data_IF_372127189605
#
_entry.id   IF_372127189605
#
_cell.length_a   1.000
_cell.length_b   1.000
_cell.length_c   1.000
_cell.angle_alpha   90.00
_cell.angle_beta   90.00
_cell.angle_gamma   90.00
#
_symmetry.space_group_name_H-M   'P 1'
#
loop_
_entity.id
_entity.type
_entity.pdbx_description
1 polymer ?
#
# COMPACT_ATOMS: atom_id res chain seq x y z
N UNK A 1 24.80 -22.96 18.55
CA UNK A 1 23.69 -22.84 17.34
C UNK A 1 23.12 -21.32 17.70
N UNK A 2 23.37 -20.42 16.98
CA UNK A 2 23.18 -19.00 18.10
C UNK A 2 21.74 -18.16 17.65
N UNK A 3 21.69 -17.83 19.03
CA UNK A 3 20.17 -17.42 18.71
C UNK A 3 20.80 -15.40 18.34
N UNK A 4 21.81 -15.12 18.14
CA UNK A 4 22.71 -13.88 17.79
C UNK A 4 22.24 -13.43 16.59
N UNK A 5 22.89 -15.05 15.65
CA UNK A 5 22.06 -14.88 14.15
C UNK A 5 20.94 -14.85 13.75
N UNK A 6 19.86 -15.64 14.13
CA UNK A 6 18.90 -15.47 13.86
C UNK A 6 17.80 -13.71 14.65
N UNK A 7 18.28 -13.43 14.83
CA UNK A 7 17.94 -11.99 15.37
C UNK A 7 18.01 -11.06 14.43
N UNK A 8 20.01 -11.03 13.72
CA UNK A 8 20.15 -10.38 13.08
C UNK A 8 19.14 -10.21 11.73
N UNK A 9 19.65 -11.65 11.46
CA UNK A 9 18.40 -11.64 10.04
C UNK A 9 17.26 -11.68 10.02
N UNK A 10 16.45 -11.66 10.85
CA UNK A 10 14.91 -11.05 11.08
C UNK A 10 15.19 -9.67 11.20
N UNK A 11 15.86 -8.84 11.55
CA UNK A 11 16.02 -7.21 11.41
C UNK A 11 16.19 -7.15 9.86
N UNK A 12 17.17 -7.30 9.31
CA UNK A 12 17.27 -7.01 8.32
C UNK A 12 16.56 -6.96 7.35
N UNK A 13 15.63 -8.49 7.53
CA UNK A 13 14.75 -8.65 6.79
C UNK A 13 13.31 -7.72 6.83
N UNK A 14 13.07 -7.73 8.44
CA UNK A 14 11.99 -6.41 8.69
C UNK A 14 12.33 -5.11 8.07
N UNK A 15 13.73 -4.68 7.96
CA UNK A 15 14.08 -2.85 7.28
C UNK A 15 13.54 -3.42 5.96
N UNK A 16 13.98 -4.20 5.17
CA UNK A 16 14.18 -4.71 3.75
C UNK A 16 12.60 -4.40 3.31
N UNK A 17 11.65 -4.61 4.35
CA UNK A 17 10.25 -5.18 3.81
C UNK A 17 9.73 -3.83 4.46
N UNK A 18 10.15 -3.31 5.22
CA UNK A 18 9.87 -1.75 5.34
C UNK A 18 10.12 -0.55 4.34
N UNK A 19 11.31 -0.58 3.97
CA UNK A 19 11.90 0.29 2.47
C UNK A 19 10.82 -0.20 1.30
N UNK A 20 10.48 -1.22 0.98
CA UNK A 20 10.46 -2.03 -0.12
C UNK A 20 8.09 -1.48 0.66
N UNK A 21 7.56 -1.52 1.54
CA UNK A 21 6.31 -0.91 1.99
C UNK A 21 6.38 0.68 1.75
N UNK A 22 7.17 1.38 2.10
CA UNK A 22 7.47 2.88 1.99
C UNK A 22 7.40 3.11 0.15
N UNK A 23 8.34 2.37 -0.39
CA UNK A 23 8.49 2.85 -1.93
C UNK A 23 7.47 2.33 -2.62
N UNK A 24 6.65 1.08 -2.09
CA UNK A 24 5.36 0.65 -3.17
C UNK A 24 4.11 1.36 -2.79
N UNK A 25 4.11 1.67 -1.24
CA UNK A 25 2.66 2.28 -1.21
C UNK A 25 2.59 3.78 -1.11
N UNK A 26 4.04 4.60 -1.10
CA UNK A 26 3.85 5.38 -1.06
C UNK A 26 2.96 6.27 -2.16
N UNK A 27 2.69 5.92 -3.56
CA UNK A 27 1.85 6.68 -4.26
C UNK A 27 0.23 6.06 -3.98
N UNK A 28 0.14 4.97 -3.90
CA UNK A 28 -1.12 4.26 -3.87
C UNK A 28 -1.49 5.23 -2.61
N UNK A 29 -0.91 4.91 -1.60
CA UNK A 29 -1.89 5.86 -0.44
C UNK A 29 -1.66 7.19 -0.26
N UNK A 30 -1.27 7.71 -1.22
CA UNK A 30 -1.25 9.67 -1.95
C UNK A 30 -2.47 9.49 -2.37
N UNK A 31 -2.45 8.62 -3.66
CA UNK A 31 -4.09 9.16 -4.09
C UNK A 31 -5.00 8.48 -3.41
N UNK A 32 -5.44 7.27 -2.30
CA UNK A 32 -6.16 7.46 -1.23
C UNK A 32 -6.27 8.80 -0.71
N UNK A 33 -5.63 9.17 -0.23
CA UNK A 33 -5.72 10.65 0.46
C UNK A 33 -6.11 11.69 -0.30
N UNK A 34 -5.77 11.44 -1.68
CA UNK A 34 -6.33 12.63 -2.69
C UNK A 34 -7.88 12.46 -2.90
N UNK A 35 -7.99 10.72 -3.14
CA UNK A 35 -9.56 10.60 -3.63
C UNK A 35 -10.62 10.46 -2.51
N UNK A 36 -10.07 11.17 -0.85
CA UNK A 36 -11.38 10.62 0.16
C UNK A 36 -11.25 11.54 0.70
N UNK A 37 -12.01 12.18 1.79
CA UNK A 37 -12.57 13.13 2.70
C UNK A 37 -11.12 13.52 3.60
N UNK A 38 -10.11 12.93 3.32
CA UNK A 38 -8.49 13.51 4.08
C UNK A 38 -8.20 14.42 3.66
N UNK A 39 -8.13 14.75 1.75
CA UNK A 39 -7.88 15.78 1.54
C UNK A 39 -8.63 17.57 2.16
N UNK A 40 -9.33 17.41 2.91
CA UNK A 40 -10.15 18.22 3.61
C UNK A 40 -9.35 18.82 4.88
N UNK A 41 -8.25 17.50 5.67
CA UNK A 41 -7.64 17.90 6.69
C UNK A 41 -6.12 18.51 6.38
N UNK A 42 -5.64 17.93 5.45
CA UNK A 42 -4.46 18.97 4.93
C UNK A 42 -4.28 18.41 3.43
N UNK A 43 -3.01 19.12 3.10
CA UNK A 43 -2.54 18.35 1.56
C UNK A 43 -2.52 17.01 1.63
N UNK A 44 -1.88 16.02 0.62
CA UNK A 44 -2.49 14.67 0.35
C UNK A 44 -0.32 14.41 0.83
N UNK A 45 0.11 15.40 0.18
CA UNK A 45 1.72 14.71 0.14
C UNK A 45 2.33 15.25 1.50
N UNK A 46 1.64 16.26 2.09
CA UNK A 46 1.86 16.66 3.50
C UNK A 46 1.49 15.33 4.64
N UNK A 47 0.48 15.13 4.50
CA UNK A 47 0.05 13.73 5.39
C UNK A 47 0.51 12.84 4.91
N UNK A 48 0.92 12.57 3.74
CA UNK A 48 1.93 11.09 4.23
C UNK A 48 3.25 10.82 4.12
N UNK A 49 3.57 12.28 4.08
CA UNK A 49 4.83 13.01 4.69
C UNK A 49 5.10 13.15 5.86
N UNK A 50 3.68 13.00 7.07
CA UNK A 50 4.03 12.93 8.67
C UNK A 50 3.56 11.43 8.63
N UNK A 51 2.59 10.79 8.25
CA UNK A 51 2.17 9.48 8.47
C UNK A 51 3.45 8.44 8.41
N UNK A 52 4.32 8.63 6.90
CA UNK A 52 5.76 7.74 7.00
C UNK A 52 6.46 7.97 8.16
N UNK A 53 6.65 9.25 8.92
CA UNK A 53 7.65 10.02 9.56
C UNK A 53 7.15 9.00 11.28
N UNK A 54 5.58 9.10 11.37
CA UNK A 54 4.99 8.75 12.51
C UNK A 54 5.38 7.23 12.36
N UNK A 55 4.84 5.96 11.32
CA UNK A 55 5.48 4.83 11.17
C UNK A 55 6.65 4.25 11.19
N UNK A 56 7.73 5.17 10.09
CA UNK A 56 9.34 4.98 10.79
C UNK A 56 9.72 4.88 11.91
N UNK A 57 8.88 5.54 12.63
CA UNK A 57 10.05 6.09 13.84
C UNK A 57 9.04 4.36 14.70
N UNK A 58 8.34 3.66 14.44
CA UNK A 58 7.62 2.61 15.49
C UNK A 58 8.09 1.72 15.16
N UNK A 59 9.31 1.10 16.36
CA UNK A 59 9.86 -0.28 16.04
C UNK A 59 9.26 -1.45 16.00
N UNK A 60 8.16 -1.64 16.48
CA UNK A 60 6.76 -2.92 16.52
C UNK A 60 6.10 -2.72 15.54
N UNK A 61 6.03 -1.91 14.40
CA UNK A 61 5.30 -1.79 13.34
C UNK A 61 4.63 -3.15 12.37
N UNK A 62 5.72 -3.55 11.84
CA UNK A 62 5.48 -5.23 11.62
C UNK A 62 5.03 -6.20 12.13
N UNK A 63 5.45 -6.19 13.55
CA UNK A 63 4.83 -7.42 14.83
C UNK A 63 3.38 -7.00 14.68
N UNK A 64 3.06 -5.50 14.82
CA UNK A 64 1.39 -4.96 15.13
C UNK A 64 0.99 -5.85 13.36
N UNK A 65 1.55 -5.09 12.39
CA UNK A 65 0.47 -5.53 11.48
C UNK A 65 0.62 -7.05 10.91
N UNK A 66 1.96 -7.83 11.37
CA UNK A 66 1.49 -9.58 11.63
C UNK A 66 0.81 -10.25 12.52
N UNK A 67 0.62 -9.39 13.74
CA UNK A 67 -0.76 -9.95 14.90
C UNK A 67 -2.38 -9.92 14.44
N UNK A 68 -2.36 -8.63 13.46
CA UNK A 68 -3.31 -8.07 12.77
C UNK A 68 -4.08 -9.13 11.84
N UNK A 69 -3.57 -10.18 11.13
CA UNK A 69 -4.00 -11.25 10.49
C UNK A 69 -4.80 -10.47 9.04
N UNK A 70 -4.57 -9.59 8.90
CA UNK A 70 -4.96 -8.52 7.55
C UNK A 70 -3.85 -8.24 6.64
N UNK A 71 -4.26 -8.39 5.46
CA UNK A 71 -3.38 -8.20 3.88
C UNK A 71 -2.76 -6.91 4.23
N UNK A 72 -1.29 -6.80 4.06
CA UNK A 72 -0.91 -5.25 4.34
C UNK A 72 -1.33 -4.25 3.73
N UNK A 73 -1.95 -4.65 2.93
CA UNK A 73 -2.66 -3.41 1.78
C UNK A 73 -4.16 -2.33 2.38
N UNK A 74 -4.87 -2.71 3.40
CA UNK A 74 -5.82 -2.76 4.35
C UNK A 74 -5.33 -2.34 5.19
N UNK A 75 -4.11 -3.00 6.18
CA UNK A 75 -3.88 -2.73 7.15
C UNK A 75 -2.96 -1.37 6.97
N UNK A 76 -2.31 -1.02 6.10
CA UNK A 76 -1.90 0.35 5.66
C UNK A 76 -3.29 1.38 5.29
N UNK A 77 -3.94 1.12 5.48
CA UNK A 77 -5.13 2.13 5.12
C UNK A 77 -5.90 2.05 6.16
N UNK A 78 -5.95 1.30 6.96
CA UNK A 78 -6.54 1.54 8.63
C UNK A 78 -5.38 2.18 9.34
N UNK A 79 -4.38 2.27 9.75
CA UNK A 79 -3.12 2.77 10.17
C UNK A 79 -3.45 4.11 9.15
N UNK A 80 -3.79 4.86 8.20
CA UNK A 80 -3.55 6.14 7.65
C UNK A 80 -4.72 7.11 8.54
N UNK A 81 -5.77 6.25 8.59
CA UNK A 81 -7.19 6.50 9.06
C UNK A 81 -6.76 6.85 10.32
N UNK A 82 -6.21 6.18 10.96
CA UNK A 82 -5.85 6.35 12.26
C UNK A 82 -5.27 7.52 12.42
N UNK A 83 -4.23 7.49 11.93
CA UNK A 83 -3.32 8.70 11.86
C UNK A 83 -3.85 9.89 11.47
N UNK A 84 -4.74 9.84 9.95
CA UNK A 84 -5.61 11.24 10.09
C UNK A 84 -6.78 12.08 10.90
N UNK A 85 -7.46 11.11 11.32
CA UNK A 85 -8.04 11.28 12.61
C UNK A 85 -7.12 11.78 14.15
N UNK A 86 -5.86 11.55 14.22
CA UNK A 86 -4.99 11.89 15.08
C UNK A 86 -4.79 13.95 14.79
N UNK A 87 -4.49 14.08 13.68
CA UNK A 87 -4.58 14.91 12.64
C UNK A 87 -5.28 15.63 13.00
N UNK A 88 -6.44 15.28 12.69
CA UNK A 88 -7.57 16.14 12.85
C UNK A 88 -8.24 16.85 14.51
N UNK A 89 -7.62 15.55 15.16
CA UNK A 89 -7.73 16.20 17.04
C UNK A 89 -6.59 17.09 17.08
N UNK A 90 -5.26 17.19 16.62
CA UNK A 90 -4.72 18.60 16.43
C UNK A 90 -5.00 19.34 16.28
N UNK A 91 -4.83 19.54 15.09
CA UNK A 91 -5.23 20.98 14.33
C UNK A 91 -6.57 21.63 14.68
N UNK A 92 -7.56 20.83 15.05
CA UNK A 92 -8.88 21.46 16.12
C UNK A 92 -8.59 22.01 17.39
N UNK A 93 -7.49 21.47 18.12
CA UNK A 93 -7.39 22.03 19.51
C UNK A 93 -5.93 23.35 19.66
N UNK A 94 -5.25 23.47 17.97
CA UNK A 94 -4.55 24.92 17.33
C UNK A 94 -5.56 25.86 17.51
N UNK A 95 -6.72 24.95 16.63
CA UNK A 95 -8.06 26.26 16.12
C UNK A 95 -8.50 26.56 17.48
N UNK A 96 -9.20 25.71 18.30
CA UNK A 96 -9.56 26.10 19.62
C UNK A 96 -8.66 26.89 21.26
N UNK A 97 -7.42 27.19 21.00
CA UNK A 97 -6.80 27.59 21.84
C UNK A 97 -7.04 29.06 21.40
N UNK A 98 -6.96 29.13 19.85
CA UNK A 98 -7.46 30.32 19.26
C UNK A 98 -8.68 31.20 19.07
N UNK A 99 -9.62 30.28 19.18
CA UNK A 99 -10.85 30.71 19.31
C UNK A 99 -11.60 30.28 20.36
N UNK A 100 -11.30 30.78 21.96
CA UNK A 100 -12.35 30.37 22.78
C UNK A 100 -14.01 30.45 22.35
N UNK A 101 -13.95 29.17 22.34
CA UNK A 101 -15.99 29.10 22.16
C UNK A 101 -16.44 29.71 22.99
N UNK A 102 -16.58 30.84 23.05
CA UNK A 102 -17.44 31.44 24.49
C UNK A 102 -19.38 30.75 24.62
N UNK A 103 -19.41 30.16 23.15
CA UNK A 103 -20.96 29.76 23.09
C UNK A 103 -21.07 28.20 23.71
N UNK A 104 -19.92 27.72 23.78
CA UNK A 104 -19.64 26.72 23.94
C UNK A 104 -19.32 26.08 25.53
N UNK A 105 -20.04 26.45 26.64
CA UNK A 105 -19.71 26.66 27.81
C UNK A 105 -19.14 25.18 28.24
N UNK A 106 -17.90 25.36 28.29
CA UNK A 106 -17.21 24.14 28.53
C UNK A 106 -17.71 22.89 27.75
N UNK A 107 -16.45 22.07 26.81
CA UNK A 107 -16.90 20.63 26.11
C UNK A 107 -16.72 19.93 27.15
N UNK A 108 -17.74 19.42 28.10
CA UNK A 108 -17.80 18.27 29.26
C UNK A 108 -18.37 17.12 28.48
N UNK A 109 -17.70 16.99 26.80
CA UNK A 109 -18.22 15.47 26.19
C UNK A 109 -17.44 14.60 26.95
N UNK A 110 -16.81 14.31 27.97
CA UNK A 110 -16.17 13.70 28.67
C UNK A 110 -16.95 12.52 29.87
N UNK A 111 -18.12 12.92 30.22
CA UNK A 111 -18.42 12.64 30.75
C UNK A 111 -20.04 12.53 30.94
N UNK A 112 -20.85 12.95 30.11
CA UNK A 112 -22.17 12.66 28.88
C UNK A 112 -22.61 11.03 29.72
N UNK A 113 -22.70 10.28 30.62
CA UNK A 113 -23.59 9.48 31.01
C UNK A 113 -24.75 9.94 31.48
N UNK A 114 -26.11 10.06 31.03
CA UNK A 114 -26.96 10.00 31.72
C UNK A 114 -27.66 11.38 31.58
N UNK A 115 -28.72 11.83 30.74
CA UNK A 115 -29.76 12.28 30.67
C UNK A 115 -29.80 13.50 29.79
N UNK A 116 -29.77 13.18 27.78
CA UNK A 116 -31.19 13.90 26.98
C UNK A 116 -30.70 13.52 25.66
N UNK A 117 -31.57 12.98 24.86
CA UNK A 117 -31.47 11.64 23.90
C UNK A 117 -31.66 12.59 22.68
N UNK A 118 -31.35 13.28 22.57
CA UNK A 118 -31.62 14.40 20.90
C UNK A 118 -30.93 15.39 20.26
N UNK A 119 -30.09 16.07 21.46
CA UNK A 119 -29.23 16.82 20.82
C UNK A 119 -27.64 16.45 21.04
N UNK A 120 -27.23 15.69 21.80
CA UNK A 120 -26.04 14.78 22.32
C UNK A 120 -25.22 13.93 20.84
N UNK A 121 -26.51 13.45 20.59
CA UNK A 121 -26.32 12.35 18.76
C UNK A 121 -25.49 13.32 18.05
N UNK A 122 -25.93 14.67 17.91
CA UNK A 122 -25.67 15.09 16.42
C UNK A 122 -24.09 16.26 17.00
N UNK A 123 -23.98 16.44 18.58
CA UNK A 123 -23.08 17.17 18.89
C UNK A 123 -21.51 16.23 18.46
N UNK A 124 -21.88 14.92 19.72
CA UNK A 124 -20.58 13.58 19.23
C UNK A 124 -20.31 13.54 17.60
N UNK A 125 -21.41 13.57 16.83
CA UNK A 125 -20.61 13.61 15.65
C UNK A 125 -19.92 14.04 14.62
N UNK A 126 -20.12 15.44 15.36
CA UNK A 126 -19.29 16.95 14.98
C UNK A 126 -17.85 16.99 15.47
N UNK A 127 -17.83 16.33 16.91
CA UNK A 127 -16.74 16.41 17.69
C UNK A 127 -15.40 15.64 17.17
N UNK A 128 -14.32 16.76 16.89
CA UNK A 128 -12.91 15.76 16.07
C UNK A 128 -12.62 14.61 17.14
N UNK A 129 -12.68 15.00 18.18
CA UNK A 129 -12.25 14.15 19.36
C UNK A 129 -13.19 13.01 19.61
N UNK A 130 -14.51 12.61 19.17
CA UNK A 130 -15.42 11.26 19.17
C UNK A 130 -14.50 10.07 18.72
N UNK A 131 -15.58 9.36 19.47
CA UNK A 131 -13.84 8.10 19.47
C UNK A 131 -14.44 7.01 18.28
N UNK A 132 -15.01 7.78 17.26
CA UNK A 132 -15.25 7.37 16.13
C UNK A 132 -14.41 7.08 14.77
N UNK A 133 -13.82 5.73 14.82
CA UNK A 133 -12.91 5.45 13.90
C UNK A 133 -13.52 6.42 12.14
N UNK A 134 -12.67 6.90 11.73
CA UNK A 134 -12.79 7.08 10.02
C UNK A 134 -13.12 5.80 9.24
N UNK A 135 -14.24 6.26 8.63
CA UNK A 135 -15.17 5.07 7.45
C UNK A 135 -13.77 5.01 6.54
N UNK A 136 -13.37 3.43 6.05
CA UNK A 136 -12.65 3.11 5.02
C UNK A 136 -13.84 3.86 3.78
N UNK A 137 -13.15 4.97 2.78
CA UNK A 137 -13.90 5.36 1.57
C UNK A 137 -13.79 4.35 0.60
N UNK A 138 -15.48 3.82 -0.11
CA UNK A 138 -15.23 2.53 -0.79
C UNK A 138 -14.77 2.93 -2.56
N UNK A 139 -14.53 4.53 -3.09
CA UNK A 139 -14.08 4.66 -4.56
C UNK A 139 -12.75 5.52 -4.11
N UNK A 140 -12.22 5.63 -2.66
CA UNK A 140 -11.17 6.12 -2.75
C UNK A 140 -9.91 4.96 -3.13
N UNK A 141 -10.84 3.78 -2.07
CA UNK A 141 -10.02 2.32 -1.98
C UNK A 141 -9.54 1.37 -3.50
N UNK A 142 -10.96 1.75 -3.99
CA UNK A 142 -10.54 1.76 -5.92
C UNK A 142 -9.59 2.15 -6.16
N UNK A 143 -9.34 3.63 -6.29
CA UNK A 143 -8.38 4.34 -6.91
C UNK A 143 -6.97 3.91 -6.49
N UNK A 144 -6.74 3.64 -4.87
CA UNK A 144 -5.57 2.82 -4.11
C UNK A 144 -5.15 1.64 -4.42
N UNK A 145 -6.60 0.91 -4.74
CA UNK A 145 -5.99 -0.74 -5.39
C UNK A 145 -5.69 -0.76 -6.79
N UNK A 146 -6.43 0.10 -7.51
CA UNK A 146 -5.16 -0.15 -9.17
C UNK A 146 -4.21 0.63 -9.09
N UNK A 147 -3.61 2.27 -8.05
CA UNK A 147 -2.29 2.33 -8.29
C UNK A 147 -1.70 1.43 -7.46
N UNK A 148 -1.94 0.15 -6.51
CA UNK A 148 -1.30 -0.44 -5.73
C UNK A 148 -0.73 -1.75 -6.83
N UNK A 149 -1.77 -2.13 -7.65
CA UNK A 149 -1.47 -3.43 -8.95
C UNK A 149 -0.29 -3.17 -9.60
N UNK A 150 -0.65 -1.61 -9.96
CA UNK A 150 0.48 -1.12 -10.93
C UNK A 150 2.03 -1.42 -10.28
N UNK A 151 1.46 -0.65 -9.02
CA UNK A 151 3.00 -0.76 -8.08
C UNK A 151 3.65 -2.02 -8.16
N UNK A 152 2.66 -2.97 -7.91
CA UNK A 152 3.33 -4.32 -7.65
C UNK A 152 3.71 -5.10 -8.93
N UNK A 153 3.18 -4.35 -10.27
CA UNK A 153 3.52 -5.26 -11.54
C UNK A 153 4.90 -4.36 -11.78
N UNK A 154 4.76 -3.12 -11.76
CA UNK A 154 6.36 -2.71 -11.78
C UNK A 154 7.29 -3.28 -10.86
N UNK A 155 7.06 -3.86 -9.67
CA UNK A 155 8.19 -4.11 -8.40
C UNK A 155 8.39 -5.61 -9.33
N UNK A 156 7.05 -6.47 -9.68
CA UNK A 156 7.38 -7.86 -10.09
C UNK A 156 8.40 -7.84 -11.39
N UNK A 157 8.26 -6.96 -12.05
CA UNK A 157 8.78 -6.91 -13.29
C UNK A 157 10.34 -6.29 -13.09
N UNK A 158 10.72 -5.61 -12.60
CA UNK A 158 11.94 -5.51 -11.56
C UNK A 158 12.81 -6.36 -11.21
N UNK A 159 12.53 -6.60 -10.17
CA UNK A 159 12.49 -8.72 -9.75
C UNK A 159 13.02 -9.47 -10.70
N UNK A 160 12.29 -9.69 -11.73
CA UNK A 160 12.46 -10.87 -12.42
C UNK A 160 13.50 -9.84 -13.73
N UNK A 161 13.45 -8.93 -13.95
CA UNK A 161 14.51 -8.25 -14.85
C UNK A 161 15.97 -8.54 -14.27
N UNK A 162 16.01 -8.49 -13.00
CA UNK A 162 17.26 -8.21 -12.32
C UNK A 162 17.84 -9.71 -12.12
N UNK A 163 16.98 -10.50 -11.85
CA UNK A 163 17.24 -12.02 -12.00
C UNK A 163 17.82 -12.69 -12.91
N UNK A 164 17.31 -12.23 -14.15
CA UNK A 164 17.12 -12.44 -15.43
C UNK A 164 18.72 -12.11 -16.11
N UNK A 165 18.82 -10.67 -16.13
CA UNK A 165 20.52 -9.98 -16.05
C UNK A 165 21.53 -10.79 -15.27
N UNK A 166 21.28 -10.85 -14.36
CA UNK A 166 22.43 -11.75 -13.02
C UNK A 166 22.79 -12.97 -13.66
N UNK A 167 21.47 -13.86 -14.58
CA UNK A 167 21.54 -15.21 -15.07
C UNK A 167 22.05 -15.35 -16.59
N UNK A 168 22.97 -13.79 -17.11
CA UNK A 168 23.19 -13.86 -18.35
C UNK A 168 22.40 -13.86 -19.80
N UNK A 169 20.67 -13.91 -19.01
CA UNK A 169 19.36 -14.33 -19.61
C UNK A 169 18.81 -13.08 -20.36
N UNK A 170 19.17 -11.83 -20.65
CA UNK A 170 18.80 -10.77 -21.02
C UNK A 170 18.02 -10.88 -22.25
N UNK A 171 18.47 -11.92 -23.31
CA UNK A 171 17.52 -12.04 -24.79
C UNK A 171 16.24 -12.28 -24.05
N UNK A 172 15.81 -13.31 -23.08
CA UNK A 172 14.63 -13.61 -22.48
C UNK A 172 13.79 -12.45 -22.04
N UNK A 173 14.37 -11.56 -21.22
CA UNK A 173 13.88 -10.34 -20.58
C UNK A 173 13.46 -9.51 -21.78
N UNK A 174 14.25 -8.93 -22.74
CA UNK A 174 13.75 -8.46 -23.92
C UNK A 174 12.88 -8.84 -24.62
N UNK A 175 12.81 -10.44 -25.35
CA UNK A 175 11.32 -10.98 -25.82
C UNK A 175 9.99 -10.90 -25.18
N UNK A 176 9.99 -10.54 -23.35
CA UNK A 176 8.95 -10.32 -22.94
C UNK A 176 8.80 -8.89 -23.21
N UNK A 177 9.76 -7.95 -22.51
CA UNK A 177 9.03 -6.59 -22.77
C UNK A 177 8.65 -6.08 -24.07
N UNK A 178 9.03 -6.44 -25.35
CA UNK A 178 9.03 -6.19 -26.54
C UNK A 178 7.74 -6.61 -27.21
N UNK A 179 7.46 -7.76 -26.71
CA UNK A 179 5.77 -8.51 -26.89
C UNK A 179 5.04 -7.69 -25.95
N UNK A 180 5.13 -7.80 -24.59
CA UNK A 180 4.05 -8.08 -23.63
C UNK A 180 3.44 -6.46 -23.06
N UNK A 181 4.92 -5.78 -23.10
CA UNK A 181 4.61 -4.65 -22.58
C UNK A 181 4.73 -3.31 -23.87
N UNK A 182 5.39 -3.48 -25.06
CA UNK A 182 5.20 -2.90 -26.47
C UNK A 182 4.23 -3.08 -27.12
N UNK A 183 3.49 -4.60 -27.22
CA UNK A 183 2.91 -5.15 -28.39
C UNK A 183 3.27 -5.23 -29.76
N UNK A 184 4.92 -5.72 -30.12
CA UNK A 184 4.91 -5.86 -30.73
C UNK A 184 5.06 -7.52 -30.91
N UNK A 185 4.84 -8.11 -32.32
CA UNK A 185 4.49 -9.43 -32.83
C UNK A 185 5.81 -10.47 -32.92
N UNK A 186 5.71 -11.46 -32.46
CA UNK A 186 7.16 -12.41 -32.54
C UNK A 186 7.77 -12.61 -33.59
N UNK A 187 7.40 -12.04 -35.26
CA UNK A 187 7.99 -11.98 -36.06
C UNK A 187 8.89 -10.52 -36.18
N UNK A 188 8.41 -9.80 -35.59
CA UNK A 188 9.75 -8.47 -35.66
C UNK A 188 10.49 -8.46 -34.72
N UNK A 189 10.05 -9.23 -33.48
CA UNK A 189 11.42 -9.41 -32.33
C UNK A 189 12.17 -10.63 -32.73
N UNK A 190 11.81 -11.79 -33.91
CA UNK A 190 12.81 -12.10 -34.71
C UNK A 190 14.06 -11.53 -35.20
N UNK A 191 13.66 -10.30 -35.94
CA UNK A 191 14.52 -9.61 -36.46
C UNK A 191 15.50 -8.94 -36.14
N UNK A 192 14.56 -8.05 -34.85
CA UNK A 192 15.67 -7.15 -33.44
C UNK A 192 16.64 -7.98 -32.73
N UNK A 193 15.93 -9.20 -32.23
CA UNK A 193 16.62 -9.98 -31.45
C UNK A 193 17.35 -11.00 -31.88
N UNK A 194 17.58 -10.98 -33.23
CA UNK A 194 18.48 -12.05 -34.10
C UNK A 194 17.83 -13.35 -33.94
N UNK A 195 16.88 -13.80 -32.88
CA UNK A 195 16.18 -15.05 -32.51
C UNK A 195 14.98 -15.54 -33.81
N UNK A 196 15.58 -16.98 -33.48
CA UNK A 196 14.17 -17.49 -34.34
C UNK A 196 12.16 -16.94 -33.49
N UNK A 197 11.62 -16.87 -34.28
CA UNK A 197 10.23 -16.45 -33.68
C UNK A 197 10.08 -17.72 -33.03
N UNK A 198 10.23 -18.92 -33.09
CA UNK A 198 10.56 -20.22 -31.78
C UNK A 198 10.72 -19.48 -30.50
N UNK A 199 12.34 -19.26 -30.81
CA UNK A 199 12.92 -18.52 -29.49
C UNK A 199 12.40 -17.53 -29.02
N UNK A 200 11.91 -17.11 -29.63
CA UNK A 200 11.59 -15.82 -28.98
C UNK A 200 10.43 -15.91 -28.23
N UNK A 201 9.61 -17.08 -28.95
CA UNK A 201 8.25 -17.31 -27.46
C UNK A 201 8.61 -18.09 -26.42
N UNK A 202 9.59 -18.81 -26.55
CA UNK A 202 10.18 -19.77 -25.59
C UNK A 202 10.89 -18.19 -24.43
N UNK A 203 11.40 -17.37 -25.01
CA UNK A 203 11.94 -16.95 -24.03
C UNK A 203 11.44 -15.72 -23.71
N UNK A 204 10.15 -14.97 -24.33
CA UNK A 204 8.82 -14.49 -23.84
C UNK A 204 8.19 -15.21 -22.50
N UNK A 205 7.88 -16.45 -22.42
CA UNK A 205 7.08 -16.94 -21.97
C UNK A 205 8.37 -17.35 -20.45
N UNK A 206 9.69 -17.78 -20.75
CA UNK A 206 10.30 -17.85 -19.51
C UNK A 206 10.64 -16.60 -18.97
N UNK A 207 10.68 -15.69 -19.29
CA UNK A 207 10.37 -14.20 -18.59
C UNK A 207 8.76 -14.18 -17.94
N UNK A 208 8.01 -14.38 -18.48
CA UNK A 208 6.26 -13.78 -17.70
C UNK A 208 6.86 -15.09 -16.99
N UNK A 209 7.25 -16.76 -16.57
CA UNK A 209 7.08 -17.33 -15.47
C UNK A 209 7.93 -16.33 -14.36
N UNK A 210 8.97 -15.84 -14.47
CA UNK A 210 9.98 -15.08 -13.70
C UNK A 210 8.84 -13.98 -13.40
N UNK A 211 7.96 -13.18 -14.01
CA UNK A 211 7.44 -12.64 -13.37
C UNK A 211 6.00 -12.84 -12.21
N UNK A 212 5.48 -13.88 -12.78
CA UNK A 212 4.43 -14.57 -12.27
C UNK A 212 4.93 -15.10 -10.87
N UNK A 213 6.07 -15.67 -10.56
CA UNK A 213 6.77 -16.17 -9.49
C UNK A 213 7.23 -14.97 -8.42
N UNK A 214 7.81 -13.67 -9.31
CA UNK A 214 8.21 -12.92 -8.55
C UNK A 214 6.63 -11.64 -7.87
N UNK A 215 5.43 -11.93 -8.79
CA UNK A 215 4.20 -11.48 -8.02
C UNK A 215 3.74 -12.12 -6.82
N UNK A 216 3.65 -13.56 -7.07
CA UNK A 216 3.57 -14.80 -6.24
C UNK A 216 4.05 -13.93 -4.66
N UNK A 217 5.87 -14.24 -4.90
CA UNK A 217 6.37 -13.92 -4.03
C UNK A 217 5.92 -12.75 -3.28
N UNK A 218 5.78 -11.63 -3.76
CA UNK A 218 5.48 -10.23 -3.57
C UNK A 218 3.91 -10.37 -2.56
N UNK A 219 3.32 -10.90 -3.01
CA UNK A 219 1.98 -11.18 -2.52
C UNK A 219 2.01 -11.84 -0.95
N UNK A 220 3.00 -12.91 -0.81
CA UNK A 220 3.72 -13.69 -0.04
C UNK A 220 3.91 -13.06 1.09
N UNK A 221 4.67 -12.30 0.78
CA UNK A 221 5.63 -10.81 1.42
C UNK A 221 4.78 -9.66 2.42
N UNK A 222 3.41 -9.64 1.16
CA UNK A 222 2.50 -9.03 2.22
C UNK A 222 1.01 -9.66 3.09
N UNK A 223 1.57 -10.68 3.29
CA UNK A 223 0.52 -11.44 4.19
C UNK A 223 -0.53 -11.91 3.45
N UNK A 224 -0.28 -12.37 2.18
CA UNK A 224 -1.46 -13.20 1.10
C UNK A 224 -1.15 -14.84 1.55
N UNK A 225 -2.19 -15.48 2.00
CA UNK A 225 -2.28 -17.03 2.49
C UNK A 225 -1.65 -17.65 1.42
N UNK A 226 -1.38 -18.79 1.38
CA UNK A 226 -0.69 -19.66 0.22
C UNK A 226 -2.00 -19.97 -0.37
N UNK A 227 -3.16 -20.28 -0.29
CA UNK A 227 -4.52 -20.68 -0.78
C UNK A 227 -4.92 -19.76 -1.50
N UNK A 228 -4.83 -18.25 -1.11
CA UNK A 228 -5.49 -17.16 -1.53
C UNK A 228 -4.49 -16.36 -2.68
N UNK A 229 -3.26 -16.88 -3.11
CA UNK A 229 -2.00 -16.34 -3.39
C UNK A 229 -2.57 -16.59 -5.43
N UNK A 230 -3.78 -17.25 -5.66
CA UNK A 230 -3.34 -17.65 -7.13
C UNK A 230 -4.78 -16.70 -7.26
N UNK A 231 -5.95 -16.58 -6.97
CA UNK A 231 -6.86 -15.90 -6.88
C UNK A 231 -6.39 -14.09 -6.67
N UNK A 232 -6.04 -13.77 -5.98
CA UNK A 232 -4.97 -12.85 -5.45
C UNK A 232 -4.73 -12.04 -6.78
N UNK A 233 -3.71 -13.04 -7.41
CA UNK A 233 -2.82 -12.67 -8.44
C UNK A 233 -3.98 -12.55 -9.85
N UNK A 234 -4.47 -13.73 -9.91
CA UNK A 234 -5.50 -13.41 -11.27
C UNK A 234 -6.34 -12.22 -10.96
N UNK A 235 -7.10 -11.41 -9.59
CA UNK A 235 -7.58 -10.46 -9.55
C UNK A 235 -6.42 -8.66 -9.78
N UNK A 236 -5.19 -9.23 -9.50
CA UNK A 236 -4.36 -7.98 -9.70
C UNK A 236 -3.80 -7.89 -10.96
N UNK A 237 -3.90 -9.22 -11.90
CA UNK A 237 -3.90 -8.82 -13.04
C UNK A 237 -4.86 -8.25 -14.10
N UNK A 238 -6.46 -8.42 -13.92
CA UNK A 238 -7.29 -7.92 -13.95
C UNK A 238 -7.53 -6.61 -13.94
N UNK A 239 -6.86 -5.85 -12.42
CA UNK A 239 -7.15 -4.71 -12.09
C UNK A 239 -5.98 -3.95 -13.11
N UNK A 240 -4.75 -4.35 -12.99
CA UNK A 240 -3.78 -3.76 -13.83
C UNK A 240 -4.16 -3.26 -15.29
N UNK A 241 -5.07 -4.39 -16.04
CA UNK A 241 -5.12 -4.00 -16.91
C UNK A 241 -6.22 -2.31 -17.19
N UNK A 242 -6.96 -1.91 -16.39
CA UNK A 242 -7.76 -1.19 -16.22
C UNK A 242 -7.57 -0.30 -16.30
#
# INVERSE_FOLDING_TARGET
>A
MDKTEVSTHGAARDAELLEAMTHRYAQPLTLYARSSTLARIEDADALMKSFWAQQLARPLMINEWRESGLALRRWLVHQLLIHARARLCELHIDSSEQEQCNDCGGCACANAATTSTTSATTCATKCPTSSTPLPLEPHAFEHFERAWSRAMMNAACSIAQAALESSDDAAAWNAFRLHFLEGNEYAALSQQLGLTVSAARINARRAHERVDGALRQLLRDEGVADEDVNDELAWLIEVSKR
#
